data_IF_002768807538
#
_entry.id   IF_002768807538
#
_cell.length_a   1.000
_cell.length_b   1.000
_cell.length_c   1.000
_cell.angle_alpha   90.00
_cell.angle_beta   90.00
_cell.angle_gamma   90.00
#
_symmetry.space_group_name_H-M   'P 1'
#
loop_
_entity.id
_entity.type
_entity.pdbx_description
1 polymer ?
#
# COMPACT_ATOMS: atom_id res chain seq x y z
N UNK A 1 -2.51 20.81 -25.05
CA UNK A 1 -2.22 21.00 -23.37
C UNK A 1 -3.48 19.96 -23.10
N UNK A 2 -2.92 19.13 -22.67
CA UNK A 2 -3.86 17.79 -22.32
C UNK A 2 -4.68 17.98 -21.22
N UNK A 3 -5.49 17.12 -20.67
CA UNK A 3 -5.78 17.68 -18.95
C UNK A 3 -5.62 16.92 -18.11
N UNK A 4 -5.22 17.25 -17.13
CA UNK A 4 -4.56 16.41 -15.78
C UNK A 4 -5.18 15.69 -15.32
N UNK A 5 -4.33 14.38 -15.14
CA UNK A 5 -5.34 13.09 -14.70
C UNK A 5 -4.36 12.71 -13.27
N UNK A 6 -5.35 11.87 -12.51
CA UNK A 6 -4.75 11.03 -11.34
C UNK A 6 -5.46 10.07 -10.80
N UNK A 7 -4.83 9.08 -10.62
CA UNK A 7 -5.65 8.23 -9.53
C UNK A 7 -6.06 8.44 -8.57
N UNK A 8 -7.15 7.83 -8.04
CA UNK A 8 -7.85 8.21 -6.91
C UNK A 8 -7.49 7.72 -5.81
N UNK A 9 -6.58 6.69 -5.67
CA UNK A 9 -6.61 6.18 -4.54
C UNK A 9 -5.72 4.60 -4.72
N UNK A 10 -6.43 3.61 -3.85
CA UNK A 10 -5.44 2.15 -4.06
C UNK A 10 -4.76 1.91 -5.32
N UNK A 11 -4.09 1.05 -5.20
CA UNK A 11 -4.05 0.34 -6.41
C UNK A 11 -3.94 -1.24 -6.31
N UNK A 12 -4.06 -2.38 -6.86
CA UNK A 12 -3.93 -3.51 -6.55
C UNK A 12 -2.51 -3.98 -6.36
N UNK A 13 -2.73 -4.60 -5.10
CA UNK A 13 -1.64 -5.01 -4.33
C UNK A 13 -0.85 -6.31 -5.15
N UNK A 14 0.65 -6.28 -5.07
CA UNK A 14 1.41 -7.27 -5.59
C UNK A 14 1.06 -8.79 -5.09
N UNK A 15 1.31 -9.71 -5.73
CA UNK A 15 1.27 -11.16 -4.80
C UNK A 15 1.66 -11.70 -3.51
N UNK A 16 3.28 -10.69 -3.96
CA UNK A 16 3.89 -10.91 -2.64
C UNK A 16 3.75 -9.98 -0.97
N UNK A 17 2.87 -9.12 -1.38
CA UNK A 17 2.32 -8.05 -0.54
C UNK A 17 1.11 -9.39 0.17
N UNK A 18 0.40 -9.37 -1.01
CA UNK A 18 -0.97 -10.21 -0.48
C UNK A 18 -0.24 -11.27 0.56
N UNK A 19 0.89 -12.24 0.15
CA UNK A 19 1.03 -13.36 0.84
C UNK A 19 1.79 -13.00 2.40
N UNK A 20 2.61 -11.73 2.15
CA UNK A 20 3.05 -11.10 3.11
C UNK A 20 2.23 -10.48 4.25
N UNK A 21 0.40 -10.11 3.92
CA UNK A 21 -0.58 -10.10 4.79
C UNK A 21 -1.12 -10.96 5.62
N UNK A 22 -1.46 -12.41 4.76
CA UNK A 22 -1.86 -13.82 4.97
C UNK A 22 -1.23 -14.26 6.07
N UNK A 23 0.56 -14.28 5.52
CA UNK A 23 1.74 -15.06 6.70
C UNK A 23 1.11 -14.05 8.01
N UNK A 24 1.63 -12.82 7.94
CA UNK A 24 1.25 -11.71 9.20
C UNK A 24 0.27 -12.02 10.17
N UNK A 25 -1.45 -12.14 9.13
CA UNK A 25 -2.72 -12.24 9.95
C UNK A 25 -2.53 -13.60 10.54
N UNK A 26 -1.85 -14.89 10.05
CA UNK A 26 -1.49 -16.31 10.19
C UNK A 26 -0.51 -15.89 11.66
N UNK A 27 0.20 -15.35 12.03
CA UNK A 27 1.16 -14.90 12.78
C UNK A 27 2.48 -15.81 12.76
N UNK A 28 2.87 -15.84 11.31
CA UNK A 28 4.02 -17.06 10.64
C UNK A 28 4.99 -15.83 10.72
N UNK A 29 5.05 -13.94 10.38
CA UNK A 29 6.17 -13.48 10.04
C UNK A 29 5.57 -12.41 11.08
N UNK A 30 6.85 -11.53 11.37
CA UNK A 30 6.47 -10.61 12.50
C UNK A 30 5.88 -9.15 11.67
N UNK A 31 5.68 -7.80 12.05
CA UNK A 31 5.58 -7.13 12.05
C UNK A 31 6.70 -6.07 11.01
N UNK A 32 7.66 -6.34 11.31
CA UNK A 32 9.06 -5.41 10.44
C UNK A 32 9.49 -6.12 8.93
N UNK A 33 8.63 -7.59 9.07
CA UNK A 33 9.05 -8.31 7.98
C UNK A 33 7.32 -8.01 6.47
N UNK A 34 6.56 -7.75 7.16
CA UNK A 34 5.50 -7.14 6.73
C UNK A 34 5.53 -5.70 6.03
N UNK A 35 6.29 -5.15 7.04
CA UNK A 35 6.50 -3.30 6.75
C UNK A 35 7.37 -3.61 5.27
N UNK A 36 8.43 -4.38 5.73
CA UNK A 36 9.52 -4.78 4.34
C UNK A 36 8.77 -4.96 2.78
N UNK A 37 7.68 -5.51 2.49
CA UNK A 37 6.80 -5.93 1.71
C UNK A 37 6.23 -4.74 1.52
N UNK A 38 5.60 -3.92 2.36
CA UNK A 38 4.79 -2.90 2.19
C UNK A 38 5.55 -1.57 2.14
N UNK A 39 6.75 -1.30 2.44
CA UNK A 39 7.64 -0.45 1.57
C UNK A 39 7.77 -0.92 0.30
N UNK A 40 8.63 -2.34 0.20
CA UNK A 40 8.95 -2.68 -1.40
C UNK A 40 7.50 -2.25 -2.62
N UNK A 41 6.43 -2.47 -2.28
CA UNK A 41 4.92 -2.79 -2.37
C UNK A 41 4.92 -1.01 -3.06
N UNK A 42 4.85 -0.28 -1.96
CA UNK A 42 5.05 1.49 -2.32
C UNK A 42 5.99 2.33 -2.84
N UNK A 43 6.99 1.91 -2.62
CA UNK A 43 8.02 2.23 -3.60
C UNK A 43 7.59 2.17 -4.78
N UNK A 44 7.49 0.80 -5.25
CA UNK A 44 7.22 0.06 -6.84
C UNK A 44 5.70 0.55 -7.78
N UNK A 45 4.80 1.20 -6.63
CA UNK A 45 3.75 2.10 -7.14
C UNK A 45 4.12 3.02 -7.42
N UNK A 46 4.98 4.29 -6.49
CA UNK A 46 5.89 5.22 -6.72
C UNK A 46 6.58 5.56 -8.18
N UNK A 47 7.69 4.88 -8.17
CA UNK A 47 8.71 4.51 -9.20
C UNK A 47 7.88 4.23 -10.58
N UNK A 48 6.76 3.68 -10.31
CA UNK A 48 5.73 3.34 -11.96
C UNK A 48 5.14 4.45 -11.95
N UNK A 49 4.29 5.23 -11.09
CA UNK A 49 3.53 6.44 -11.35
C UNK A 49 4.44 7.05 -12.09
N UNK A 50 5.57 7.83 -11.69
CA UNK A 50 6.42 8.94 -12.03
C UNK A 50 6.90 8.50 -13.48
N UNK A 51 7.17 7.03 -13.60
CA UNK A 51 7.61 7.03 -15.39
C UNK A 51 6.04 7.44 -16.54
N UNK A 52 5.40 7.04 -15.94
CA UNK A 52 4.00 7.44 -16.75
C UNK A 52 3.73 8.93 -17.29
N UNK A 53 4.74 9.95 -16.13
CA UNK A 53 4.46 11.32 -15.98
C UNK A 53 3.85 11.89 -15.72
N UNK A 54 2.72 10.94 -14.61
CA UNK A 54 1.26 11.70 -14.11
C UNK A 54 1.72 13.04 -13.40
N UNK A 55 1.13 14.11 -12.94
CA UNK A 55 0.65 15.05 -12.29
C UNK A 55 1.20 15.28 -11.31
N UNK A 56 0.63 14.03 -10.35
CA UNK A 56 0.52 13.56 -8.58
C UNK A 56 0.79 11.78 -8.82
N UNK A 57 1.33 11.81 -7.74
CA UNK A 57 1.76 10.39 -7.80
C UNK A 57 1.50 10.05 -5.99
N UNK A 58 1.20 8.81 -5.54
CA UNK A 58 0.62 8.18 -4.69
C UNK A 58 1.59 7.02 -4.37
N UNK A 59 1.72 6.01 -3.19
CA UNK A 59 1.76 5.11 -2.59
C UNK A 59 1.33 4.25 -3.21
N UNK A 60 -0.05 4.46 -3.81
CA UNK A 60 -0.90 3.24 -4.01
C UNK A 60 -1.70 2.50 -2.49
N UNK A 61 -1.96 3.13 -2.04
CA UNK A 61 -2.57 2.56 -0.49
C UNK A 61 -1.75 1.42 -0.10
N UNK A 62 -1.00 0.64 -0.17
CA UNK A 62 0.20 -0.64 -0.23
C UNK A 62 -0.25 -0.96 1.23
N UNK A 63 -0.44 -0.33 2.53
CA UNK A 63 -0.45 -0.36 3.80
C UNK A 63 -1.84 -0.43 4.39
N UNK A 64 -2.73 0.45 3.81
CA UNK A 64 -3.74 0.31 4.36
C UNK A 64 -5.04 -0.87 4.42
N UNK A 65 -4.70 -1.86 5.43
CA UNK A 65 -5.75 -2.73 4.91
C UNK A 65 -7.57 -2.65 4.89
N UNK A 66 -8.21 -1.51 4.92
CA UNK A 66 -9.46 -1.36 4.85
C UNK A 66 -9.74 0.46 5.20
N UNK A 67 -10.06 1.03 3.81
CA UNK A 67 -10.46 2.60 4.67
C UNK A 67 -10.79 3.16 5.40
N UNK A 68 -12.05 1.84 5.82
CA UNK A 68 -12.91 2.27 7.11
C UNK A 68 -12.52 2.18 8.09
N UNK A 69 -11.54 0.76 8.57
CA UNK A 69 -10.79 0.46 9.46
C UNK A 69 -9.65 0.60 10.09
N UNK A 70 -9.04 0.63 8.64
CA UNK A 70 -7.18 1.19 9.38
C UNK A 70 -6.93 2.35 10.66
N UNK A 71 -7.85 3.38 10.54
CA UNK A 71 -7.28 4.70 11.72
C UNK A 71 -7.74 3.59 13.01
N UNK A 72 -9.04 3.05 13.27
CA UNK A 72 -8.61 1.83 14.53
C UNK A 72 -7.78 1.36 14.72
N UNK A 73 -7.80 0.31 13.96
CA UNK A 73 -6.80 -1.15 14.11
C UNK A 73 -5.10 -0.40 14.23
N UNK A 74 -4.94 0.63 13.42
CA UNK A 74 -3.84 0.70 13.39
C UNK A 74 -2.62 2.44 13.97
N UNK A 75 -3.82 3.35 14.09
CA UNK A 75 -3.64 4.62 15.08
C UNK A 75 -4.24 4.98 15.94
N UNK A 76 -5.24 4.27 16.52
CA UNK A 76 -6.73 4.31 17.96
C UNK A 76 -5.90 3.57 18.76
N UNK A 77 -4.83 2.97 18.91
CA UNK A 77 -4.67 1.58 19.92
C UNK A 77 -5.39 0.50 19.61
N UNK A 78 -5.94 0.45 18.48
CA UNK A 78 -6.88 -0.78 18.05
C UNK A 78 -6.06 -2.12 18.67
N UNK A 79 -7.04 -3.20 18.87
CA UNK A 79 -6.42 -4.88 19.84
C UNK A 79 -5.71 -5.39 19.14
#
# INVERSE_FOLDING_TARGET
MSIPTENVGSLPRPARLQKAIAEYDAGSIGFDDLAAEQDAACKDSVERMEATGAPIVSDGEQRASSFATYPITDTLAGT
#
